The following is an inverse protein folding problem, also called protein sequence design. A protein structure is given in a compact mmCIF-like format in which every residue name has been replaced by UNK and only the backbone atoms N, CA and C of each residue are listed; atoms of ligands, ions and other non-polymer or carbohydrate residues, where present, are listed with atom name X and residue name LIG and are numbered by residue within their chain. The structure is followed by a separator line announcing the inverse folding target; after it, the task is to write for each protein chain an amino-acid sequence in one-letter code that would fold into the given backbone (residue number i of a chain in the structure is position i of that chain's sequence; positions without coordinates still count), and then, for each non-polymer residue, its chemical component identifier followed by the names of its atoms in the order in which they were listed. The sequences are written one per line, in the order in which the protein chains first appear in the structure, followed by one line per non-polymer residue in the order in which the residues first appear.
data_IF_797641828500
#
_entry.id   IF_797641828500
#
_cell.length_a   1.000
_cell.length_b   1.000
_cell.length_c   1.000
_cell.angle_alpha   90.00
_cell.angle_beta   90.00
_cell.angle_gamma   90.00
#
_symmetry.space_group_name_H-M   'P 1'
#
loop_
_entity.id
_entity.type
_entity.pdbx_description
1 polymer ?
#
# COMPACT_ATOMS: atom_id res chain seq x y z
N UNK A 1 36.94 -14.09 -36.95
CA UNK A 1 36.61 -14.73 -35.27
C UNK A 1 35.66 -14.12 -34.83
N UNK A 2 34.35 -15.31 -34.17
CA UNK A 2 33.45 -14.88 -33.69
C UNK A 2 33.22 -13.95 -32.32
N UNK A 3 32.20 -13.22 -32.54
CA UNK A 3 31.54 -12.28 -31.46
C UNK A 3 31.23 -13.25 -29.93
N UNK A 4 31.97 -12.60 -28.70
CA UNK A 4 31.00 -13.02 -27.74
C UNK A 4 31.61 -12.59 -26.15
N UNK A 5 30.77 -12.23 -25.71
CA UNK A 5 30.25 -12.33 -24.11
C UNK A 5 31.29 -10.77 -23.62
N UNK A 6 30.44 -10.16 -22.34
CA UNK A 6 29.17 -10.25 -21.58
C UNK A 6 27.91 -9.41 -21.79
N UNK A 7 26.65 -9.58 -21.29
CA UNK A 7 25.66 -9.11 -21.28
C UNK A 7 26.17 -8.42 -19.66
N UNK A 8 26.11 -6.66 -20.16
CA UNK A 8 26.29 -6.07 -18.76
C UNK A 8 24.92 -6.59 -17.82
N UNK A 9 24.80 -7.19 -16.69
CA UNK A 9 23.58 -7.26 -15.81
C UNK A 9 23.56 -6.27 -14.69
N UNK A 10 22.40 -5.17 -14.98
CA UNK A 10 22.67 -4.71 -13.54
C UNK A 10 21.41 -5.38 -12.70
N UNK A 11 22.02 -5.60 -11.45
CA UNK A 11 20.76 -6.23 -10.40
C UNK A 11 19.86 -5.39 -9.90
N UNK A 12 18.87 -5.47 -9.39
CA UNK A 12 18.39 -6.53 -8.96
C UNK A 12 16.85 -6.41 -8.68
N UNK A 13 15.78 -5.02 -8.93
CA UNK A 13 14.44 -4.94 -8.78
C UNK A 13 14.14 -3.58 -9.27
N UNK A 14 13.41 -3.25 -10.46
CA UNK A 14 12.31 -2.57 -10.40
C UNK A 14 11.09 -3.17 -10.89
N UNK A 15 9.93 -3.04 -10.88
CA UNK A 15 8.96 -3.83 -11.22
C UNK A 15 7.65 -4.67 -10.75
N UNK A 16 7.95 -4.26 -9.57
CA UNK A 16 6.31 -4.68 -8.63
C UNK A 16 5.06 -3.89 -9.25
N UNK A 17 4.25 -3.93 -9.86
CA UNK A 17 3.08 -3.16 -10.55
C UNK A 17 2.35 -2.62 -9.27
N UNK A 18 2.46 -1.69 -8.56
CA UNK A 18 1.46 -0.95 -7.52
C UNK A 18 -0.10 -1.47 -8.16
N UNK A 19 -0.74 -1.99 -7.24
CA UNK A 19 -2.10 -2.45 -7.41
C UNK A 19 -2.87 -1.31 -6.75
N UNK A 20 -3.68 -0.43 -7.89
CA UNK A 20 -4.41 0.55 -7.20
C UNK A 20 -5.97 0.19 -7.62
N UNK A 21 -6.74 0.73 -6.32
CA UNK A 21 -7.99 0.79 -6.45
C UNK A 21 -8.72 1.24 -7.87
N UNK A 22 -10.05 1.15 -8.29
CA UNK A 22 -10.24 1.57 -9.16
C UNK A 22 -11.53 2.68 -8.86
N UNK A 23 -11.56 2.82 -7.71
CA UNK A 23 -12.15 4.03 -6.81
C UNK A 23 -12.24 4.01 -5.42
N UNK A 24 -11.55 5.09 -4.75
CA UNK A 24 -11.93 5.22 -3.33
C UNK A 24 -13.22 4.45 -2.47
N UNK A 25 -14.63 4.47 -3.34
CA UNK A 25 -15.23 4.16 -2.57
C UNK A 25 -15.72 2.36 -2.69
N UNK A 26 -15.06 2.03 -3.21
CA UNK A 26 -14.74 0.46 -3.37
C UNK A 26 -14.22 -0.17 -2.63
N UNK A 27 -13.54 0.75 -1.45
CA UNK A 27 -12.48 0.54 -0.15
C UNK A 27 -13.25 0.76 0.68
N UNK A 28 -13.19 -0.84 1.37
CA UNK A 28 -14.72 -1.03 2.88
C UNK A 28 -13.82 -1.73 3.66
N UNK A 29 -12.41 -1.61 3.80
CA UNK A 29 -12.24 -2.37 5.61
C UNK A 29 -12.20 -1.96 6.30
N UNK A 30 -12.01 -2.32 7.43
CA UNK A 30 -11.99 -2.36 8.87
C UNK A 30 -11.12 -1.02 9.10
N UNK A 31 -11.81 -0.52 9.93
CA UNK A 31 -11.29 1.11 10.64
C UNK A 31 -11.12 0.64 12.03
N UNK A 32 -11.73 -0.19 12.84
CA UNK A 32 -11.26 -0.06 14.36
C UNK A 32 -11.75 -1.85 14.76
N UNK A 33 -11.38 -1.95 15.92
CA UNK A 33 -11.31 -3.37 16.37
C UNK A 33 -9.94 -4.13 16.22
N UNK A 34 -10.12 -5.39 15.95
CA UNK A 34 -8.66 -6.02 16.14
C UNK A 34 -8.54 -7.44 14.92
N UNK A 35 -7.11 -7.01 13.72
CA UNK A 35 -7.34 -7.43 12.67
C UNK A 35 -6.18 -8.02 11.96
N UNK A 36 -6.36 -9.33 11.63
CA UNK A 36 -4.98 -10.04 11.35
C UNK A 36 -4.67 -10.20 10.12
N UNK A 37 -3.46 -9.84 10.07
CA UNK A 37 -2.99 -9.32 8.02
C UNK A 37 -2.44 -10.99 8.09
N UNK A 38 -2.50 -11.27 6.80
CA UNK A 38 -2.09 -12.67 6.45
C UNK A 38 -0.19 -12.47 6.85
N UNK A 39 0.23 -13.25 6.24
CA UNK A 39 1.94 -13.43 6.41
C UNK A 39 2.11 -12.97 5.46
N UNK A 40 1.75 -13.21 4.16
CA UNK A 40 2.44 -12.24 2.73
C UNK A 40 2.22 -11.01 3.04
N UNK A 41 1.28 -10.19 3.70
CA UNK A 41 1.32 -8.54 3.67
C UNK A 41 2.02 -8.66 4.81
N UNK A 42 1.99 -9.23 6.08
CA UNK A 42 2.95 -8.96 7.58
C UNK A 42 3.95 -9.96 7.80
N UNK A 43 5.10 -10.20 7.54
CA UNK A 43 6.08 -11.50 7.65
C UNK A 43 6.72 -11.63 8.97
N UNK A 44 5.81 -10.44 9.95
CA UNK A 44 6.18 -11.02 11.61
C UNK A 44 5.24 -11.96 12.04
N UNK A 45 5.58 -12.55 13.21
CA UNK A 45 5.12 -13.58 13.84
C UNK A 45 3.76 -13.16 14.96
N UNK A 46 3.52 -11.90 15.27
CA UNK A 46 2.84 -11.13 15.53
C UNK A 46 2.20 -10.33 14.39
N UNK A 47 0.76 -10.85 13.70
CA UNK A 47 0.30 -10.04 12.71
C UNK A 47 -1.13 -9.36 13.45
N UNK A 48 -1.61 -9.20 14.60
CA UNK A 48 -2.49 -8.51 15.05
C UNK A 48 -2.45 -7.03 15.27
N UNK A 49 -3.35 -6.39 14.54
CA UNK A 49 -3.29 -4.69 14.68
C UNK A 49 -4.29 -4.42 15.24
N UNK A 50 -4.48 -3.77 15.90
CA UNK A 50 -5.37 -2.98 17.18
C UNK A 50 -5.83 -1.67 16.41
N UNK A 51 -6.60 -1.50 15.69
CA UNK A 51 -6.84 0.15 14.96
C UNK A 51 -7.27 0.74 15.71
N UNK A 52 -7.53 0.89 17.00
CA UNK A 52 -7.56 1.44 17.73
C UNK A 52 -7.21 2.49 17.80
N UNK A 53 -5.37 2.06 17.72
CA UNK A 53 -4.46 3.04 18.25
C UNK A 53 -3.54 3.43 16.85
N UNK A 54 -3.44 4.58 16.73
CA UNK A 54 -3.04 5.73 15.38
C UNK A 54 -1.58 4.50 14.53
N UNK A 55 -1.03 4.71 15.46
CA UNK A 55 0.11 4.16 15.05
C UNK A 55 0.17 2.57 14.34
N UNK A 56 -0.43 1.58 14.66
CA UNK A 56 -0.48 0.30 14.16
C UNK A 56 -1.57 0.29 12.98
N UNK A 57 -2.60 1.49 12.87
CA UNK A 57 -3.42 1.52 11.98
C UNK A 57 -3.02 2.08 10.63
N UNK A 58 -1.63 2.94 11.00
CA UNK A 58 -0.74 3.43 9.74
C UNK A 58 0.08 2.50 9.50
N UNK A 59 0.40 1.73 10.48
CA UNK A 59 1.28 0.63 9.79
C UNK A 59 0.79 0.03 8.84
N UNK A 60 -0.43 -0.57 9.33
CA UNK A 60 -1.29 -1.84 8.48
C UNK A 60 -1.55 -1.05 6.95
N UNK A 61 -2.27 0.05 6.89
CA UNK A 61 -2.01 1.29 6.02
C UNK A 61 -0.95 1.12 4.63
N UNK A 62 0.21 1.38 5.71
CA UNK A 62 1.48 1.47 4.71
C UNK A 62 1.79 0.37 4.31
N UNK A 63 1.68 -0.74 5.06
CA UNK A 63 2.37 -2.31 4.84
C UNK A 63 1.14 -2.83 3.73
N UNK A 64 -0.06 -2.71 3.99
CA UNK A 64 -1.28 -3.13 3.07
C UNK A 64 -1.23 -2.72 1.32
N UNK A 65 -0.61 -0.98 1.52
CA UNK A 65 -0.38 -0.16 -0.14
C UNK A 65 0.72 -1.00 -0.13
N UNK A 66 1.28 -1.03 0.10
CA UNK A 66 2.97 -1.33 -0.21
C UNK A 66 3.30 -2.93 -0.66
N UNK A 67 2.08 -4.17 -0.27
CA UNK A 67 2.21 -5.65 -0.59
C UNK A 67 1.30 -5.96 -1.03
N UNK A 68 0.25 -5.15 -1.18
CA UNK A 68 -1.07 -5.84 -1.92
C UNK A 68 -0.02 -6.26 -3.40
N UNK A 69 -0.85 -7.02 -3.88
CA UNK A 69 -0.67 -7.84 -5.65
C UNK A 69 -1.96 -8.21 -5.99
N UNK A 70 -3.24 -7.71 -5.29
CA UNK A 70 -4.79 -8.20 -5.76
C UNK A 70 -5.29 -7.05 -5.42
N UNK A 71 -6.42 -6.67 -5.99
CA UNK A 71 -7.38 -5.22 -5.39
C UNK A 71 -8.29 -5.58 -4.73
N UNK A 72 -8.35 -6.94 -4.39
CA UNK A 72 -9.30 -7.47 -3.59
C UNK A 72 -8.86 -7.40 -1.67
N UNK A 73 -7.28 -7.79 -1.67
CA UNK A 73 -6.62 -7.55 -0.16
C UNK A 73 -6.26 -5.90 -0.29
N UNK A 74 -6.81 -4.63 -0.79
CA UNK A 74 -7.04 -3.60 -0.84
C UNK A 74 -8.59 -3.24 -0.37
N UNK A 75 -9.95 -3.77 -0.96
CA UNK A 75 -10.99 -3.98 -0.36
C UNK A 75 -10.96 -4.72 0.76
N UNK A 76 -10.07 -5.70 1.10
CA UNK A 76 -10.53 -6.56 2.50
C UNK A 76 -10.33 -5.74 3.70
N UNK A 77 -8.68 -4.55 3.34
CA UNK A 77 -7.95 -4.20 4.82
C UNK A 77 -7.96 -2.49 4.51
N UNK A 78 -8.59 -2.05 3.41
CA UNK A 78 -8.46 -0.82 3.29
C UNK A 78 -9.61 0.01 2.98
N UNK A 79 -9.89 0.62 4.35
CA UNK A 79 -11.02 1.72 3.83
C UNK A 79 -10.95 3.19 3.11
N UNK A 80 -11.77 3.37 2.16
CA UNK A 80 -11.31 5.03 1.25
C UNK A 80 -11.01 6.22 1.82
N UNK A 81 -12.24 6.29 2.98
CA UNK A 81 -12.61 7.54 3.68
C UNK A 81 -11.28 8.08 4.60
N UNK A 82 -10.81 6.54 5.37
CA UNK A 82 -9.66 6.50 6.35
C UNK A 82 -8.34 6.75 5.51
N UNK A 83 -8.19 5.85 4.57
CA UNK A 83 -7.13 6.34 3.48
C UNK A 83 -6.83 8.23 3.13
N UNK A 84 -8.04 8.30 3.30
CA UNK A 84 -7.83 10.06 2.86
C UNK A 84 -7.56 10.57 3.87
N UNK A 85 -8.01 10.27 4.98
CA UNK A 85 -7.38 10.99 6.09
C UNK A 85 -5.98 10.74 6.77
N UNK A 86 -5.93 9.95 6.47
CA UNK A 86 -4.54 9.21 6.65
C UNK A 86 -3.32 9.28 5.99
N UNK A 87 -3.74 9.63 4.32
CA UNK A 87 -2.63 10.28 2.98
C UNK A 87 -1.63 10.77 3.59
N UNK A 88 -1.58 11.75 4.09
CA UNK A 88 -0.47 12.51 4.33
C UNK A 88 0.72 12.22 5.68
N UNK A 89 0.44 11.26 6.35
CA UNK A 89 0.86 10.78 7.81
C UNK A 89 1.44 9.42 7.21
N UNK A 90 1.03 8.97 6.03
CA UNK A 90 1.65 7.47 5.53
C UNK A 90 3.25 7.81 5.00
N UNK A 91 4.42 7.06 5.64
CA UNK A 91 5.14 6.34 5.01
C UNK A 91 5.61 5.29 4.05
N UNK A 92 5.19 6.15 2.66
CA UNK A 92 4.59 4.92 1.48
C UNK A 92 6.18 5.61 0.54
N UNK A 93 6.36 4.15 -0.35
CA UNK A 93 7.84 4.44 -1.27
C UNK A 93 6.93 5.45 -2.37
N UNK A 94 8.03 6.09 -3.23
CA UNK A 94 8.00 7.50 -4.08
C UNK A 94 6.50 6.74 -4.99
N UNK A 95 7.11 5.80 -6.00
CA UNK A 95 6.57 5.05 -6.71
C UNK A 95 4.89 4.83 -6.22
N UNK A 96 4.62 4.12 -5.48
CA UNK A 96 3.27 3.44 -4.42
C UNK A 96 2.53 4.93 -4.30
N UNK A 97 3.22 6.19 -3.62
CA UNK A 97 2.42 7.06 -3.34
C UNK A 97 2.19 8.03 -4.72
N UNK A 98 3.28 7.91 -5.59
CA UNK A 98 2.95 8.75 -7.07
C UNK A 98 1.72 7.69 -7.90
N UNK A 99 1.57 6.04 -8.04
CA UNK A 99 0.79 5.71 -8.22
C UNK A 99 -0.80 5.82 -8.00
N UNK A 100 -0.67 5.86 -6.73
CA UNK A 100 -2.12 6.30 -6.33
C UNK A 100 -2.72 7.62 -5.93
N UNK A 101 -1.76 8.12 -6.21
CA UNK A 101 -2.43 10.07 -6.33
C UNK A 101 -2.83 10.21 -7.77
N UNK A 102 -1.67 9.45 -8.36
CA UNK A 102 -1.68 10.21 -10.34
C UNK A 102 -3.55 9.12 -10.55
N UNK A 103 -4.00 8.02 -9.86
CA UNK A 103 -5.50 7.53 -9.69
C UNK A 103 -6.37 7.91 -9.22
N UNK A 104 -6.14 8.98 -7.74
CA UNK A 104 -7.03 9.08 -7.16
C UNK A 104 -6.29 10.88 -6.53
N UNK A 105 -6.67 11.76 -7.60
CA UNK A 105 -6.15 13.04 -7.07
C UNK A 105 -6.75 13.91 -6.14
N UNK A 106 -7.77 13.34 -5.51
CA UNK A 106 -8.11 13.65 -4.38
C UNK A 106 -7.44 13.54 -2.89
N UNK A 107 -6.32 12.59 -3.12
CA UNK A 107 -5.49 11.43 -2.02
C UNK A 107 -4.02 12.96 -2.31
N UNK A 108 -3.79 14.07 -3.27
CA UNK A 108 -3.56 15.02 -2.99
C UNK A 108 -3.70 16.02 -1.96
N UNK A 109 -5.11 16.34 -2.25
CA UNK A 109 -5.85 17.51 -1.77
C UNK A 109 -5.79 17.80 -0.09
N UNK A 110 -4.69 18.57 0.61
CA UNK A 110 -4.86 18.37 1.64
C UNK A 110 -6.38 19.04 2.05
N UNK A 111 -7.17 18.01 3.38
CA UNK A 111 -7.91 18.58 3.60
C UNK A 111 -7.58 20.06 4.41
N UNK A 112 -7.64 20.69 4.10
CA UNK A 112 -7.66 22.21 5.20
C UNK A 112 -8.13 21.71 6.48
N UNK A 113 -7.75 21.77 7.54
CA UNK A 113 -8.30 21.53 8.69
C UNK A 113 -9.07 23.21 8.81
#
# INVERSE_FOLDING_TARGET
MSVSAAPVVHLARPHRPVVVAGTLAELRGPTCGLVELPLRLWWHPHRAFDLSQRTMLLWMYENVLRESIRVDELRAYIDGATLVRLWSELNLPRGVRAAWEARHPRLRARVAA
#
